data_IF_848038082560
#
_entry.id   IF_848038082560
#
_cell.length_a   1.000
_cell.length_b   1.000
_cell.length_c   1.000
_cell.angle_alpha   90.00
_cell.angle_beta   90.00
_cell.angle_gamma   90.00
#
_symmetry.space_group_name_H-M   'P 1'
#
loop_
_entity.id
_entity.type
_entity.pdbx_description
1 polymer ?
#
# COMPACT_ATOMS: atom_id res chain seq x y z
N UNK A 1 -7.16 -0.95 -14.48
CA UNK A 1 -6.65 -1.18 -15.53
C UNK A 1 -7.48 -0.95 -16.82
N UNK A 2 -8.31 -1.32 -16.51
CA UNK A 2 -9.91 -0.27 -17.68
C UNK A 2 -9.67 0.99 -17.69
N UNK A 3 -9.30 1.83 -16.83
CA UNK A 3 -9.28 3.39 -17.13
C UNK A 3 -7.90 3.72 -18.16
N UNK A 4 -7.40 2.61 -17.49
CA UNK A 4 -5.64 2.99 -17.94
C UNK A 4 -5.85 2.53 -19.76
N UNK A 5 -6.88 1.48 -20.15
CA UNK A 5 -6.91 0.91 -21.43
C UNK A 5 -7.55 1.52 -22.35
N UNK A 6 -8.58 1.87 -21.73
CA UNK A 6 -9.56 3.15 -22.18
C UNK A 6 -9.29 4.42 -22.91
N UNK A 7 -7.94 4.73 -22.19
CA UNK A 7 -6.92 6.46 -22.35
C UNK A 7 -5.62 5.78 -23.08
N UNK A 8 -5.69 4.34 -23.80
CA UNK A 8 -4.76 3.96 -24.60
C UNK A 8 -3.18 3.97 -23.79
N UNK A 9 -3.25 3.66 -22.74
CA UNK A 9 -2.25 4.61 -21.84
C UNK A 9 -1.27 5.78 -21.68
N UNK A 10 -2.40 6.38 -22.20
CA UNK A 10 -1.87 8.06 -22.35
C UNK A 10 -2.46 8.90 -21.03
N UNK A 11 -2.47 10.32 -21.23
CA UNK A 11 -3.02 11.00 -19.96
C UNK A 11 -3.32 10.11 -18.59
N UNK A 12 -2.14 9.89 -18.08
CA UNK A 12 -1.96 9.26 -16.43
C UNK A 12 -2.46 10.73 -15.66
N UNK A 13 -1.99 11.54 -15.71
CA UNK A 13 -2.82 12.78 -14.94
C UNK A 13 -3.94 12.76 -14.92
N UNK A 14 -4.74 12.72 -15.64
CA UNK A 14 -6.42 12.27 -15.49
C UNK A 14 -6.82 11.18 -15.21
N UNK A 15 -6.17 9.78 -14.96
CA UNK A 15 -6.66 8.46 -14.67
C UNK A 15 -6.95 8.68 -13.24
N UNK A 16 -6.89 9.33 -11.99
CA UNK A 16 -7.34 9.68 -10.95
C UNK A 16 -8.56 10.55 -11.04
N UNK A 17 -9.08 11.09 -11.89
CA UNK A 17 -10.15 12.28 -11.94
C UNK A 17 -11.40 11.16 -12.68
N UNK A 18 -11.02 10.14 -13.44
CA UNK A 18 -11.81 9.22 -13.57
C UNK A 18 -12.54 8.16 -12.31
N UNK A 19 -11.96 8.52 -11.18
CA UNK A 19 -12.13 7.66 -10.18
C UNK A 19 -12.11 8.03 -8.79
N UNK A 20 -12.92 9.19 -8.74
CA UNK A 20 -12.71 10.41 -7.88
C UNK A 20 -13.23 9.57 -6.41
N UNK A 21 -14.03 8.99 -6.33
CA UNK A 21 -15.15 7.89 -5.38
C UNK A 21 -14.23 7.03 -4.89
N UNK A 22 -13.68 6.01 -5.92
CA UNK A 22 -12.72 5.05 -5.14
C UNK A 22 -11.27 5.14 -4.60
N UNK A 23 -10.79 6.79 -5.22
CA UNK A 23 -9.22 6.97 -4.78
C UNK A 23 -9.48 7.72 -3.53
N UNK A 24 -10.95 8.34 -2.95
CA UNK A 24 -11.03 8.88 -1.85
C UNK A 24 -11.26 7.87 -1.14
N UNK A 25 -11.85 6.35 -1.06
CA UNK A 25 -12.20 5.28 0.11
C UNK A 25 -10.91 5.08 -0.10
N UNK A 26 -9.67 4.63 -1.09
CA UNK A 26 -8.49 4.12 -0.96
C UNK A 26 -7.83 4.96 -0.21
N UNK A 27 -7.68 6.12 -0.62
CA UNK A 27 -6.54 7.10 0.50
C UNK A 27 -7.08 7.17 1.93
N UNK A 28 -8.33 7.52 2.25
CA UNK A 28 -8.93 7.26 3.82
C UNK A 28 -8.47 6.10 4.58
N UNK A 29 -8.75 4.80 3.48
CA UNK A 29 -8.66 3.35 3.98
C UNK A 29 -6.99 3.07 4.35
N UNK A 30 -6.06 3.62 3.46
CA UNK A 30 -4.80 3.33 3.33
C UNK A 30 -3.88 4.44 4.68
N UNK A 31 -4.72 5.37 5.16
CA UNK A 31 -4.04 5.78 6.48
C UNK A 31 -4.48 4.69 7.87
N UNK A 32 -5.62 3.96 7.63
CA UNK A 32 -6.26 3.21 8.79
C UNK A 32 -5.20 1.98 8.61
N UNK A 33 -5.04 1.70 7.26
CA UNK A 33 -3.97 0.41 7.20
C UNK A 33 -2.75 0.02 7.95
N UNK A 34 -2.06 1.98 7.21
CA UNK A 34 -0.68 2.01 8.10
C UNK A 34 -0.82 2.12 9.47
N UNK A 35 -1.71 2.78 9.99
CA UNK A 35 -1.69 3.01 11.44
C UNK A 35 -1.63 1.55 11.90
N UNK A 36 -3.04 0.94 11.86
CA UNK A 36 -2.85 -0.78 11.72
C UNK A 36 -1.67 -1.43 12.02
N UNK A 37 -0.93 -1.69 10.81
CA UNK A 37 0.56 -1.52 10.73
C UNK A 37 1.62 -1.22 11.57
N UNK A 38 1.45 -0.16 12.60
CA UNK A 38 2.05 0.59 13.43
C UNK A 38 1.62 0.19 14.51
N UNK A 39 0.30 0.14 14.72
CA UNK A 39 -0.21 -0.42 16.01
C UNK A 39 0.12 -1.98 16.28
N UNK A 40 0.65 -2.91 15.31
CA UNK A 40 0.91 -4.29 14.98
C UNK A 40 2.26 -4.35 15.31
N UNK A 41 3.32 -3.84 14.76
CA UNK A 41 4.76 -3.25 15.02
C UNK A 41 4.98 -2.78 16.96
N UNK A 42 4.15 -2.30 17.47
CA UNK A 42 4.57 -1.61 18.55
C UNK A 42 3.82 -3.05 19.62
N UNK A 43 2.46 -3.00 19.14
CA UNK A 43 2.28 -4.66 19.70
C UNK A 43 3.16 -5.67 19.99
N UNK A 44 3.82 -6.08 18.72
CA UNK A 44 5.06 -7.55 18.67
C UNK A 44 5.87 -6.96 19.17
N UNK A 45 6.62 -5.82 19.73
CA UNK A 45 7.76 -5.26 19.83
C UNK A 45 8.39 -6.14 20.99
N UNK A 46 7.98 -6.91 21.78
CA UNK A 46 8.82 -7.95 22.57
C UNK A 46 9.09 -8.99 22.47
N UNK A 47 7.74 -9.86 21.45
CA UNK A 47 7.98 -10.85 20.65
C UNK A 47 9.10 -10.94 19.73
N UNK A 48 10.37 -11.76 20.20
CA UNK A 48 11.48 -11.73 19.07
C UNK A 48 11.19 -12.46 18.11
N UNK A 49 10.61 -13.47 18.10
CA UNK A 49 9.91 -14.22 16.64
C UNK A 49 9.17 -13.52 15.46
N UNK A 50 8.37 -12.32 15.85
CA UNK A 50 7.37 -11.31 15.25
C UNK A 50 8.04 -9.93 15.04
N UNK A 51 8.86 -9.62 15.73
CA UNK A 51 9.26 -8.27 16.30
C UNK A 51 10.15 -7.97 14.68
N UNK A 52 10.94 -9.19 14.32
CA UNK A 52 11.53 -8.28 12.60
C UNK A 52 10.26 -8.48 11.50
N UNK A 53 9.79 -9.43 11.54
CA UNK A 53 8.49 -9.21 10.07
C UNK A 53 7.41 -8.24 10.60
N UNK A 54 6.82 -7.81 11.50
CA UNK A 54 6.17 -6.80 11.98
C UNK A 54 6.57 -5.33 11.78
N UNK A 55 8.03 -4.97 12.51
CA UNK A 55 8.70 -3.73 11.73
C UNK A 55 8.99 -3.77 10.03
N UNK A 56 9.25 -5.12 9.70
CA UNK A 56 9.30 -5.21 8.06
C UNK A 56 7.99 -5.05 7.42
N UNK A 57 6.50 -4.94 8.01
CA UNK A 57 5.49 -4.53 7.62
C UNK A 57 5.51 -3.55 6.99
N UNK A 58 6.24 -2.55 8.81
CA UNK A 58 5.38 -1.40 8.52
C UNK A 58 6.44 -0.66 7.79
N UNK A 59 7.34 -1.09 7.66
CA UNK A 59 8.62 -0.49 6.45
C UNK A 59 7.84 -0.67 5.12
N UNK A 60 7.00 -1.83 4.79
CA UNK A 60 6.38 -1.93 3.27
C UNK A 60 5.63 -1.06 2.89
N UNK A 61 5.00 -0.95 4.39
CA UNK A 61 3.59 0.05 4.46
C UNK A 61 3.87 1.52 4.46
N UNK A 62 4.79 1.70 4.50
CA UNK A 62 5.49 3.36 4.67
C UNK A 62 5.90 3.33 3.09
N UNK A 63 6.59 2.42 2.48
CA UNK A 63 7.03 2.62 1.04
C UNK A 63 6.22 2.87 0.19
N UNK A 64 4.88 2.12 0.36
CA UNK A 64 3.63 1.92 0.07
C UNK A 64 2.98 2.93 0.40
N UNK A 65 2.63 3.79 0.67
CA UNK A 65 2.36 4.85 1.18
C UNK A 65 3.12 6.24 0.53
N UNK A 66 4.09 5.79 0.61
CA UNK A 66 5.31 7.10 -0.02
C UNK A 66 4.93 7.22 -1.59
N UNK A 67 4.55 5.96 -2.46
CA UNK A 67 4.92 5.69 -3.32
C UNK A 67 3.26 6.00 -3.92
N UNK A 68 2.24 5.89 -2.98
CA UNK A 68 0.53 6.14 -3.19
C UNK A 68 0.74 7.97 -3.24
N UNK A 69 1.69 8.53 -2.38
CA UNK A 69 1.23 9.93 -2.32
C UNK A 69 2.13 10.85 -3.45
N UNK A 70 3.12 9.96 -4.24
CA UNK A 70 4.20 9.85 -5.30
C UNK A 70 2.84 9.68 -6.63
N UNK A 71 2.31 8.84 -6.49
CA UNK A 71 1.70 8.94 -7.40
C UNK A 71 0.10 10.11 -7.85
N UNK A 72 0.10 10.62 -6.42
CA UNK A 72 -1.15 11.84 -6.72
C UNK A 72 -0.64 12.94 -7.03
N UNK A 73 0.71 12.99 -6.78
CA UNK A 73 1.19 14.41 -6.18
C UNK A 73 2.35 14.69 -7.37
N UNK A 74 2.74 13.76 -8.54
CA UNK A 74 3.62 13.67 -9.00
C UNK A 74 3.04 13.47 -10.55
N UNK A 75 2.09 13.49 -10.59
CA UNK A 75 1.21 13.45 -11.82
C UNK A 75 0.95 11.84 -12.61
N UNK A 76 1.07 11.09 -11.72
CA UNK A 76 0.96 9.18 -12.01
C UNK A 76 2.06 9.16 -12.67
N UNK A 77 3.31 9.14 -12.18
CA UNK A 77 4.40 9.07 -13.30
C UNK A 77 4.58 7.31 -13.11
N UNK A 78 4.98 6.95 -14.87
CA UNK A 78 5.06 5.33 -15.06
C UNK A 78 5.19 4.36 -14.28
N UNK A 79 6.74 4.78 -13.45
CA UNK A 79 7.43 3.64 -13.01
C UNK A 79 6.30 3.42 -11.33
N UNK A 80 5.93 4.79 -10.73
CA UNK A 80 5.39 4.81 -9.55
C UNK A 80 4.29 4.06 -9.45
N UNK A 81 3.66 3.78 -10.31
CA UNK A 81 2.03 2.80 -10.14
C UNK A 81 2.57 1.43 -10.26
N UNK A 82 3.38 0.26 -11.04
CA UNK A 82 3.82 -0.63 -10.52
C UNK A 82 4.49 -0.87 -9.73
N UNK A 83 5.31 0.52 -8.79
CA UNK A 83 5.95 -0.17 -7.61
C UNK A 83 4.93 0.05 -6.75
N UNK A 84 4.08 1.14 -6.73
CA UNK A 84 3.02 0.94 -5.41
C UNK A 84 2.51 -0.24 -5.49
N UNK A 85 2.01 -1.07 -6.22
CA UNK A 85 1.14 -2.28 -6.80
C UNK A 85 1.93 -3.37 -5.90
N UNK A 86 3.31 -3.69 -6.20
CA UNK A 86 4.40 -3.95 -5.80
C UNK A 86 4.45 -4.36 -4.55
N UNK A 87 4.83 -3.13 -3.91
CA UNK A 87 4.82 -2.41 -2.65
C UNK A 87 3.52 -3.04 -1.54
N UNK A 88 2.30 -2.88 -2.10
CA UNK A 88 0.67 -3.26 -1.67
C UNK A 88 0.53 -4.77 -1.66
N UNK A 89 1.42 -5.33 -2.76
CA UNK A 89 1.58 -7.08 -2.80
C UNK A 89 2.16 -7.77 -1.29
N UNK A 90 3.66 -6.89 -1.62
CA UNK A 90 4.36 -7.44 -0.64
C UNK A 90 3.55 -7.26 1.02
N UNK A 91 2.86 -6.21 1.02
CA UNK A 91 2.19 -5.75 2.77
C UNK A 91 1.44 -6.86 3.11
N UNK A 92 0.41 -6.90 1.74
CA UNK A 92 -0.69 -8.32 1.70
C UNK A 92 0.02 -9.67 2.17
N UNK A 93 1.34 -9.97 1.19
CA UNK A 93 1.84 -11.17 1.61
C UNK A 93 2.16 -11.58 3.17
N UNK A 94 3.05 -10.09 3.41
CA UNK A 94 3.71 -9.88 5.03
C UNK A 94 2.67 -10.61 5.81
N UNK A 95 1.35 -9.56 5.42
CA UNK A 95 0.67 -9.47 6.78
C UNK A 95 -0.72 -11.24 6.55
N UNK A 96 -0.81 -11.43 5.64
CA UNK A 96 -1.24 -13.01 5.07
C UNK A 96 -0.51 -14.01 6.37
N UNK A 97 0.76 -14.02 5.76
CA UNK A 97 1.91 -14.51 6.63
C UNK A 97 1.80 -14.42 8.07
N UNK A 98 2.00 -13.64 8.38
CA UNK A 98 1.38 -13.04 10.19
C UNK A 98 0.66 -13.79 10.59
N UNK A 99 -0.87 -13.85 9.71
CA UNK A 99 -2.27 -14.14 10.33
C UNK A 99 -2.15 -15.84 10.42
N UNK A 100 -1.69 -16.26 8.97
CA UNK A 100 -1.20 -17.73 9.33
C UNK A 100 -0.38 -18.12 10.47
N UNK A 101 0.83 -17.35 10.35
CA UNK A 101 1.23 -17.88 12.03
C UNK A 101 1.02 -18.05 13.27
N UNK A 102 0.50 -17.15 13.45
CA UNK A 102 -0.04 -17.00 15.32
C UNK A 102 -1.56 -17.33 15.25
N UNK A 103 -1.75 -18.34 14.05
CA UNK A 103 -3.23 -19.04 14.28
C UNK A 103 -2.49 -20.06 14.56
N UNK A 104 -1.42 -20.68 14.35
CA UNK A 104 -0.56 -22.25 14.29
C UNK A 104 0.14 -22.20 15.95
#
# INVERSE_FOLDING_TARGET
>A
DDISRELGYQQRETWLAQTPVAFLIHRSFSWLVFAGGIALAWAGRNIIQLRNKLFGLAGILLLSMASGITLFYADMPAIAQPVHLLLATFAITQTCYLLFKTRR
#
